data_IF_659075306115
#
_entry.id   IF_659075306115
#
_cell.length_a   1.000
_cell.length_b   1.000
_cell.length_c   1.000
_cell.angle_alpha   90.00
_cell.angle_beta   90.00
_cell.angle_gamma   90.00
#
_symmetry.space_group_name_H-M   'P 1'
#
loop_
_entity.id
_entity.type
_entity.pdbx_description
1 polymer ?
#
# COMPACT_ATOMS: atom_id res chain seq x y z
N UNK A 1 3.95 4.62 -24.52
CA UNK A 1 5.28 4.16 -24.79
C UNK A 1 5.42 3.13 -24.29
N UNK A 2 6.07 2.13 -24.88
CA UNK A 2 6.85 0.96 -24.52
C UNK A 2 8.36 0.95 -24.77
N UNK A 3 8.85 -0.14 -24.18
CA UNK A 3 10.46 -0.30 -24.14
C UNK A 3 10.71 -0.44 -25.57
N UNK A 4 11.58 0.10 -26.32
CA UNK A 4 11.96 -0.16 -27.99
C UNK A 4 11.30 0.88 -28.29
N UNK A 5 10.43 2.20 -28.30
CA UNK A 5 9.41 3.07 -29.02
C UNK A 5 10.72 4.11 -28.94
N UNK A 6 10.53 4.93 -30.35
CA UNK A 6 11.59 5.57 -30.22
C UNK A 6 10.74 6.88 -30.33
N UNK A 7 11.56 7.89 -29.92
CA UNK A 7 10.95 9.30 -29.86
C UNK A 7 11.48 10.41 -30.05
N UNK A 8 11.37 12.05 -31.13
CA UNK A 8 12.26 12.86 -31.28
C UNK A 8 11.91 14.33 -30.55
N UNK A 9 13.31 14.80 -30.46
CA UNK A 9 13.78 15.61 -29.93
C UNK A 9 14.41 16.66 -31.04
N UNK A 10 13.20 17.98 -31.12
CA UNK A 10 13.22 19.00 -32.48
C UNK A 10 14.28 20.17 -31.36
N UNK A 11 15.05 20.21 -32.19
CA UNK A 11 16.22 21.58 -31.53
C UNK A 11 16.13 22.42 -32.85
N UNK A 12 16.49 23.54 -32.96
CA UNK A 12 16.03 24.83 -33.92
C UNK A 12 16.79 24.15 -35.05
N UNK A 13 18.23 23.50 -35.06
CA UNK A 13 18.88 22.80 -35.93
C UNK A 13 18.98 21.33 -36.32
N UNK A 14 18.64 20.80 -35.33
CA UNK A 14 18.65 19.06 -35.53
C UNK A 14 17.73 18.58 -35.35
N UNK A 15 17.26 17.27 -35.07
CA UNK A 15 16.39 16.55 -34.88
C UNK A 15 16.97 15.19 -34.06
N UNK A 16 16.89 14.94 -32.60
CA UNK A 16 17.75 13.63 -32.21
C UNK A 16 16.91 12.78 -32.06
N UNK A 17 17.00 11.42 -31.95
CA UNK A 17 16.40 10.31 -32.04
C UNK A 17 16.91 9.44 -30.78
N UNK A 18 15.85 9.37 -30.28
CA UNK A 18 16.10 8.59 -28.71
C UNK A 18 15.16 7.39 -28.54
N UNK A 19 15.48 5.78 -28.37
CA UNK A 19 15.02 4.99 -27.94
C UNK A 19 14.61 4.28 -26.54
N UNK A 20 13.53 4.18 -26.32
CA UNK A 20 13.18 3.65 -25.21
C UNK A 20 13.39 2.54 -24.53
N UNK A 21 14.67 2.91 -23.23
CA UNK A 21 15.48 1.54 -22.68
C UNK A 21 14.89 1.59 -21.37
N UNK A 22 14.44 2.37 -20.81
CA UNK A 22 13.71 2.13 -19.25
C UNK A 22 12.80 2.69 -19.18
N UNK A 23 11.06 2.32 -18.59
CA UNK A 23 10.10 2.90 -18.04
C UNK A 23 10.42 2.63 -16.43
N UNK A 24 10.25 3.40 -15.54
CA UNK A 24 10.04 3.81 -13.99
C UNK A 24 9.18 4.45 -13.43
N UNK A 25 8.40 3.88 -12.31
CA UNK A 25 7.28 4.78 -11.62
C UNK A 25 8.25 4.84 -10.09
N UNK A 26 8.66 5.96 -9.97
CA UNK A 26 9.67 6.19 -8.69
C UNK A 26 8.78 7.34 -8.06
N UNK A 27 8.82 7.95 -6.38
CA UNK A 27 8.70 8.91 -5.65
C UNK A 27 8.65 10.02 -5.91
N UNK A 28 8.51 11.36 -5.81
CA UNK A 28 9.14 12.97 -6.14
C UNK A 28 10.40 12.85 -5.19
N UNK A 29 10.63 12.09 -4.59
CA UNK A 29 11.93 11.96 -3.61
C UNK A 29 13.63 11.36 -4.26
N UNK A 30 13.06 10.27 -5.21
CA UNK A 30 13.56 9.58 -5.67
C UNK A 30 14.55 10.20 -6.77
N UNK A 31 15.68 10.88 -7.09
CA UNK A 31 15.81 11.55 -7.72
C UNK A 31 17.59 11.24 -8.12
N UNK A 32 17.96 10.03 -7.63
CA UNK A 32 19.08 9.21 -7.92
C UNK A 32 19.19 8.64 -9.27
N UNK A 33 18.04 7.90 -9.87
CA UNK A 33 18.53 7.86 -11.13
C UNK A 33 18.19 9.10 -12.66
N UNK A 34 18.32 9.76 -11.86
CA UNK A 34 18.34 11.47 -12.93
C UNK A 34 19.85 12.27 -12.73
N UNK A 35 21.11 10.95 -12.44
CA UNK A 35 22.11 11.91 -12.35
C UNK A 35 22.74 11.71 -13.97
N UNK A 36 23.67 12.37 -14.25
CA UNK A 36 24.30 12.30 -15.61
C UNK A 36 24.92 11.13 -15.19
N UNK A 37 25.13 9.93 -16.20
CA UNK A 37 26.10 8.80 -16.52
C UNK A 37 27.12 9.24 -17.42
N UNK A 38 27.99 9.19 -16.71
CA UNK A 38 29.54 9.37 -17.86
C UNK A 38 29.43 8.42 -19.27
N UNK A 39 29.74 9.54 -20.57
CA UNK A 39 29.86 8.76 -21.80
C UNK A 39 28.49 8.37 -22.23
N UNK A 40 27.40 8.66 -21.53
CA UNK A 40 26.09 8.60 -22.59
C UNK A 40 25.71 9.46 -22.50
N UNK A 41 24.40 9.91 -23.78
CA UNK A 41 23.70 10.52 -24.24
C UNK A 41 21.83 10.25 -23.75
N UNK A 42 21.53 10.61 -22.84
CA UNK A 42 20.23 9.93 -22.15
C UNK A 42 19.48 11.24 -22.34
N UNK A 43 17.71 10.83 -22.44
CA UNK A 43 16.83 12.01 -22.60
C UNK A 43 16.13 10.74 -21.58
N UNK A 44 15.17 11.46 -20.55
CA UNK A 44 14.34 11.44 -19.56
C UNK A 44 13.14 11.90 -19.55
N UNK A 45 11.75 11.69 -19.96
CA UNK A 45 10.56 12.56 -19.99
C UNK A 45 10.07 11.76 -18.52
N UNK A 46 9.72 12.81 -17.63
CA UNK A 46 9.00 12.60 -16.75
C UNK A 46 7.77 13.59 -16.18
N UNK A 47 6.27 12.39 -16.81
CA UNK A 47 5.65 12.94 -16.33
C UNK A 47 4.86 12.90 -15.18
N UNK A 48 3.87 13.59 -14.68
CA UNK A 48 2.83 13.48 -13.06
C UNK A 48 2.29 11.99 -13.60
N UNK A 49 2.01 11.24 -12.39
CA UNK A 49 1.03 9.80 -13.12
C UNK A 49 0.50 10.04 -11.53
N UNK A 50 -1.19 10.56 -11.74
CA UNK A 50 -1.67 10.43 -10.53
C UNK A 50 -2.49 8.82 -9.93
N UNK A 51 -2.36 8.06 -11.06
CA UNK A 51 -3.11 6.34 -10.59
C UNK A 51 -2.02 6.02 -9.51
N UNK A 52 -0.67 6.53 -10.03
CA UNK A 52 0.10 5.77 -8.97
C UNK A 52 0.23 6.26 -7.64
N UNK A 53 0.11 7.69 -7.39
CA UNK A 53 -0.57 8.51 -6.29
C UNK A 53 -1.67 7.80 -5.55
N UNK A 54 -2.50 7.70 -6.54
CA UNK A 54 -3.74 7.08 -5.75
C UNK A 54 -3.92 5.38 -5.13
N UNK A 55 -3.04 4.76 -6.35
CA UNK A 55 -2.99 2.99 -5.76
C UNK A 55 -1.72 3.47 -4.20
N UNK A 56 -0.86 3.77 -3.95
CA UNK A 56 -0.31 4.27 -3.08
C UNK A 56 -1.15 4.44 -1.97
N UNK A 57 -2.18 5.68 -2.10
CA UNK A 57 -2.70 5.76 -0.74
C UNK A 57 -3.73 4.94 -0.63
N UNK A 58 -4.55 4.45 -1.23
CA UNK A 58 -5.63 2.92 -0.92
C UNK A 58 -4.89 1.68 -0.69
N UNK A 59 -3.27 1.51 -0.73
CA UNK A 59 -2.44 0.60 -0.19
C UNK A 59 -2.31 0.71 1.00
N UNK A 60 -1.90 1.57 1.42
CA UNK A 60 -1.54 2.26 2.92
C UNK A 60 -3.17 2.21 3.92
N UNK A 61 -4.22 2.58 2.82
CA UNK A 61 -5.42 2.46 3.30
C UNK A 61 -6.12 1.01 3.76
N UNK A 62 -5.68 -0.22 2.95
CA UNK A 62 -6.11 -1.02 3.00
C UNK A 62 -5.60 -1.94 4.12
N UNK A 63 -3.73 -1.36 4.18
CA UNK A 63 -2.75 -2.17 5.19
C UNK A 63 -3.12 -1.78 6.50
N UNK A 64 -3.74 -0.24 7.06
CA UNK A 64 -4.32 -0.25 8.17
C UNK A 64 -5.39 -0.62 8.45
N UNK A 65 -6.17 -0.81 7.95
CA UNK A 65 -7.89 -1.63 7.91
C UNK A 65 -7.46 -2.93 8.31
N UNK A 66 -6.60 -3.91 8.04
CA UNK A 66 -6.20 -4.88 8.12
C UNK A 66 -5.56 -4.79 9.61
N UNK A 67 -4.84 -3.90 9.95
CA UNK A 67 -4.12 -3.81 11.27
C UNK A 67 -5.38 -3.85 12.40
N UNK A 68 -6.41 -2.72 11.90
CA UNK A 68 -7.04 -2.16 13.03
C UNK A 68 -7.89 -3.65 13.38
N UNK A 69 -8.49 -4.54 12.11
CA UNK A 69 -8.99 -5.94 12.19
C UNK A 69 -8.45 -6.44 13.02
N UNK A 70 -6.76 -6.59 12.70
CA UNK A 70 -6.59 -7.60 13.36
C UNK A 70 -6.21 -7.26 15.14
N UNK A 71 -6.08 -6.28 15.57
CA UNK A 71 -6.87 -5.81 16.83
C UNK A 71 -8.06 -6.07 17.43
N UNK A 72 -8.64 -5.47 16.70
CA UNK A 72 -10.40 -5.20 16.91
C UNK A 72 -10.59 -6.95 17.18
N UNK A 73 -10.14 -7.84 16.59
CA UNK A 73 -10.93 -9.09 16.39
C UNK A 73 -10.71 -9.78 17.59
N UNK A 74 -9.44 -9.65 18.14
CA UNK A 74 -8.76 -10.80 19.48
C UNK A 74 -9.56 -9.77 20.94
N UNK A 75 -9.99 -8.43 20.98
CA UNK A 75 -10.02 -7.64 21.65
C UNK A 75 -11.85 -8.42 21.85
N UNK A 76 -11.98 -8.45 20.94
CA UNK A 76 -13.76 -8.69 20.41
C UNK A 76 -14.09 -9.82 21.58
N UNK A 77 -12.85 -11.32 21.02
CA UNK A 77 -12.93 -12.45 21.14
C UNK A 77 -12.60 -12.73 23.24
N UNK A 78 -11.62 -12.01 23.59
CA UNK A 78 -11.70 -11.34 24.60
C UNK A 78 -12.91 -11.31 25.91
N UNK A 79 -13.70 -10.29 25.05
CA UNK A 79 -15.01 -9.72 25.32
C UNK A 79 -16.00 -10.69 25.62
N UNK A 80 -16.13 -11.42 24.62
CA UNK A 80 -17.10 -12.89 24.40
C UNK A 80 -16.73 -13.63 25.33
N UNK A 81 -15.26 -13.90 25.74
CA UNK A 81 -14.70 -15.30 26.71
C UNK A 81 -15.22 -15.21 27.82
N UNK A 82 -14.77 -13.30 28.40
CA UNK A 82 -14.94 -12.66 29.42
C UNK A 82 -16.61 -13.20 29.73
N UNK A 83 -17.39 -12.98 29.11
CA UNK A 83 -18.89 -12.63 28.64
C UNK A 83 -19.60 -13.78 29.20
N UNK A 84 -18.91 -15.01 28.12
CA UNK A 84 -19.40 -16.17 28.41
C UNK A 84 -18.96 -16.68 29.85
N UNK A 85 -17.66 -16.85 30.19
CA UNK A 85 -17.25 -17.12 31.51
C UNK A 85 -18.22 -16.44 32.50
N UNK A 86 -18.68 -15.64 32.65
CA UNK A 86 -19.24 -14.75 33.94
C UNK A 86 -21.15 -15.64 33.51
N UNK A 87 -21.47 -16.04 32.19
CA UNK A 87 -22.87 -16.40 32.44
C UNK A 87 -22.82 -18.08 32.55
N UNK A 88 -21.59 -18.75 31.95
CA UNK A 88 -21.30 -20.12 33.42
C UNK A 88 -21.36 -20.35 34.62
N UNK A 89 -21.22 -19.19 35.65
CA UNK A 89 -20.66 -19.08 37.06
C UNK A 89 -22.16 -18.09 37.14
N UNK A 90 -22.87 -17.66 36.86
CA UNK A 90 -24.62 -17.38 37.18
C UNK A 90 -25.21 -18.77 36.76
N UNK A 91 -25.23 -19.81 35.76
CA UNK A 91 -25.85 -20.72 35.79
C UNK A 91 -25.82 -22.10 36.94
N UNK A 92 -24.59 -21.96 37.27
CA UNK A 92 -23.59 -23.02 38.14
C UNK A 92 -24.33 -22.26 39.44
N UNK A 93 -24.47 -21.02 39.93
CA UNK A 93 -25.09 -20.42 41.20
C UNK A 93 -26.23 -20.72 41.22
N UNK A 94 -27.17 -20.57 40.08
CA UNK A 94 -28.72 -20.70 39.97
C UNK A 94 -29.12 -22.16 39.81
N UNK A 95 -28.28 -23.40 39.59
CA UNK A 95 -28.36 -24.56 39.97
C UNK A 95 -28.01 -24.97 41.37
N UNK A 96 -27.01 -24.67 41.70
CA UNK A 96 -26.97 -24.78 43.43
C UNK A 96 -28.10 -24.54 44.67
N UNK A 97 -28.46 -23.22 44.48
CA UNK A 97 -29.27 -22.53 44.54
C UNK A 97 -30.98 -23.15 45.01
N UNK A 98 -31.34 -23.89 43.53
CA UNK A 98 -32.79 -24.82 43.25
C UNK A 98 -32.26 -26.73 44.07
N UNK A 99 -31.24 -26.61 44.54
CA UNK A 99 -31.17 -27.55 45.28
C UNK A 99 -30.60 -28.12 46.56
N UNK A 100 -30.85 -26.22 46.98
CA UNK A 100 -31.03 -26.14 48.37
C UNK A 100 -32.76 -25.89 49.23
N UNK A 101 -33.03 -25.78 48.13
CA UNK A 101 -34.95 -25.11 48.37
C UNK A 101 -36.00 -26.73 48.21
#
# INVERSE_FOLDING_TARGET
>A
MKKGDVFYVHNLGQTLAYKVDQIKVIKPTQVDQLKIVKGKDLCTWIPYNPKAEAKAKERIRNRLFWIIIAILLPVLAIIIFIWHKKRKKKKAKADKEKEQE
#
